data_IF_611343282257
#
_entry.id   IF_611343282257
#
_cell.length_a   1.000
_cell.length_b   1.000
_cell.length_c   1.000
_cell.angle_alpha   90.00
_cell.angle_beta   90.00
_cell.angle_gamma   90.00
#
_symmetry.space_group_name_H-M   'P 1'
#
loop_
_entity.id
_entity.type
_entity.pdbx_description
1 polymer ?
#
# COMPACT_ATOMS: atom_id res chain seq x y z
N UNK A 1 -3.30 -2.09 4.79
CA UNK A 1 -2.17 -2.92 5.70
C UNK A 1 -1.26 -3.82 5.13
N UNK A 2 -0.11 -3.56 5.40
CA UNK A 2 1.52 -4.41 4.90
C UNK A 2 1.86 -4.82 5.85
N UNK A 3 1.82 -6.06 5.58
CA UNK A 3 2.78 -7.34 6.62
C UNK A 3 3.65 -8.62 5.94
N UNK A 4 4.53 -8.76 6.36
CA UNK A 4 5.36 -9.99 6.10
C UNK A 4 5.06 -11.43 6.31
N UNK A 5 3.97 -11.54 7.18
CA UNK A 5 3.04 -12.81 7.30
C UNK A 5 2.69 -13.56 6.00
N UNK A 6 2.17 -14.71 6.32
CA UNK A 6 1.87 -15.50 4.87
C UNK A 6 -0.01 -14.42 5.36
N UNK A 7 -0.56 -15.01 4.07
CA UNK A 7 -2.04 -14.02 3.20
C UNK A 7 -3.11 -14.97 4.65
N UNK A 8 -3.20 -16.21 5.08
CA UNK A 8 -4.49 -16.53 5.81
C UNK A 8 -3.85 -15.94 7.33
N UNK A 9 -2.83 -15.50 7.83
CA UNK A 9 -2.08 -14.49 9.12
C UNK A 9 -3.29 -13.24 8.52
N UNK A 10 -2.91 -12.42 7.62
CA UNK A 10 -2.67 -11.29 7.30
C UNK A 10 -4.58 -11.22 7.44
N UNK A 11 -5.38 -12.44 6.48
CA UNK A 11 -6.68 -12.06 6.49
C UNK A 11 -6.93 -11.74 8.08
N UNK A 12 -6.70 -13.16 8.88
CA UNK A 12 -7.28 -13.21 10.07
C UNK A 12 -7.33 -11.87 11.18
N UNK A 13 -6.22 -11.13 10.94
CA UNK A 13 -5.85 -10.26 11.42
C UNK A 13 -6.52 -8.79 11.24
N UNK A 14 -6.93 -8.75 10.01
CA UNK A 14 -6.93 -7.94 8.95
C UNK A 14 -8.83 -7.43 9.39
N UNK A 15 -9.43 -8.58 9.47
CA UNK A 15 -10.70 -9.29 10.09
C UNK A 15 -10.90 -8.84 11.46
N UNK A 16 -9.82 -9.53 12.50
CA UNK A 16 -9.57 -8.88 14.11
C UNK A 16 -9.76 -7.28 14.16
N UNK A 17 -9.18 -6.46 13.04
CA UNK A 17 -8.99 -4.94 13.08
C UNK A 17 -9.96 -4.29 12.69
N UNK A 18 -10.80 -4.66 12.12
CA UNK A 18 -11.76 -4.72 11.18
C UNK A 18 -11.49 -3.88 9.91
N UNK A 19 -10.07 -4.15 9.43
CA UNK A 19 -10.03 -3.61 8.09
C UNK A 19 -10.14 -4.18 6.49
N UNK A 20 -11.18 -5.12 7.05
CA UNK A 20 -11.65 -6.34 5.81
C UNK A 20 -10.59 -7.29 5.13
N UNK A 21 -11.13 -8.23 4.25
CA UNK A 21 -11.00 -9.40 3.87
C UNK A 21 -10.25 -9.52 3.27
N UNK A 22 -10.07 -8.16 1.67
CA UNK A 22 -9.23 -8.20 0.63
C UNK A 22 -8.04 -8.18 0.93
N UNK A 23 -7.49 -9.19 1.50
CA UNK A 23 -5.55 -9.09 1.42
C UNK A 23 -5.32 -10.04 0.23
N UNK A 24 -3.88 -9.10 -0.41
CA UNK A 24 -3.68 -9.70 -1.78
C UNK A 24 -2.11 -10.15 -1.06
N UNK A 25 -1.44 -11.04 -2.10
CA UNK A 25 0.25 -11.40 -1.52
C UNK A 25 0.52 -10.56 -2.49
N UNK A 26 1.51 -10.14 -1.83
CA UNK A 26 3.12 -10.00 -2.98
C UNK A 26 3.21 -9.84 -4.11
N UNK A 27 2.85 -11.40 -4.48
CA UNK A 27 3.19 -11.64 -6.15
C UNK A 27 2.56 -10.85 -6.75
N UNK A 28 1.19 -10.98 -6.62
CA UNK A 28 -0.02 -10.09 -7.40
C UNK A 28 0.71 -8.28 -7.88
N UNK A 29 1.74 -7.77 -6.97
CA UNK A 29 2.26 -6.51 -7.36
C UNK A 29 3.41 -7.18 -8.67
N UNK A 30 4.30 -7.89 -8.87
CA UNK A 30 4.59 -8.35 -10.18
C UNK A 30 4.20 -9.25 -11.05
N UNK A 31 3.32 -10.28 -10.34
CA UNK A 31 2.65 -11.14 -12.13
C UNK A 31 1.19 -10.17 -11.82
N UNK A 32 1.03 -9.38 -12.03
CA UNK A 32 -0.42 -8.37 -12.23
C UNK A 32 -1.72 -9.03 -11.91
N UNK A 33 -2.99 -8.96 -12.03
CA UNK A 33 -4.30 -9.24 -11.37
C UNK A 33 -4.11 -10.47 -11.47
N UNK A 34 -4.40 -11.81 -10.23
CA UNK A 34 -4.79 -13.29 -10.62
C UNK A 34 -5.94 -13.30 -11.66
N UNK A 35 -5.98 -14.27 -12.43
CA UNK A 35 -6.90 -14.57 -13.61
C UNK A 35 -8.38 -14.58 -13.16
N UNK A 36 -9.22 -13.49 -13.19
CA UNK A 36 -10.44 -13.39 -12.45
C UNK A 36 -10.90 -12.43 -12.02
N UNK A 37 -9.91 -11.36 -11.48
CA UNK A 37 -10.27 -10.19 -10.47
C UNK A 37 -10.34 -9.30 -11.67
N UNK A 38 -11.69 -8.33 -11.20
CA UNK A 38 -11.84 -7.57 -11.73
C UNK A 38 -11.17 -6.09 -12.02
N UNK A 39 -9.59 -6.11 -11.63
CA UNK A 39 -8.96 -5.24 -11.72
C UNK A 39 -8.57 -5.27 -12.82
N UNK A 40 -8.64 -3.97 -13.55
CA UNK A 40 -7.97 -3.54 -15.29
C UNK A 40 -6.56 -3.21 -15.00
N UNK A 41 -6.10 -2.75 -13.98
CA UNK A 41 -4.81 -2.43 -13.83
C UNK A 41 -4.67 -2.98 -11.76
N UNK A 42 -3.05 -3.09 -11.91
CA UNK A 42 -2.46 -3.62 -10.41
C UNK A 42 -3.03 -2.13 -9.95
N UNK A 43 -3.11 -0.74 -10.28
CA UNK A 43 -3.00 0.17 -9.37
C UNK A 43 -4.74 0.51 -9.09
N UNK A 44 -5.72 -0.08 -9.54
CA UNK A 44 -6.84 0.05 -9.25
C UNK A 44 -7.13 -1.52 -8.08
N UNK A 45 -6.32 -2.32 -8.44
CA UNK A 45 -5.87 -3.10 -7.09
C UNK A 45 -5.07 -3.09 -5.93
N UNK A 46 -4.57 -2.12 -6.02
CA UNK A 46 -3.75 -0.97 -4.93
C UNK A 46 -5.00 -0.68 -4.50
N UNK A 47 -5.79 0.35 -4.83
CA UNK A 47 -6.53 1.31 -4.51
C UNK A 47 -7.50 0.52 -3.36
N UNK A 48 -8.08 -0.11 -4.06
CA UNK A 48 -9.26 -1.58 -3.39
C UNK A 48 -8.58 -2.11 -2.25
N UNK A 49 -7.72 -2.42 -2.21
CA UNK A 49 -6.95 -3.58 -1.33
C UNK A 49 -6.89 -3.09 -0.07
N UNK A 50 -7.82 -3.88 0.81
CA UNK A 50 -7.35 -3.70 2.36
C UNK A 50 -5.50 -3.72 3.16
N UNK A 51 -4.85 -4.80 2.04
CA UNK A 51 -3.65 -5.24 2.47
C UNK A 51 -2.99 -6.27 1.88
N UNK A 52 -1.78 -5.92 1.96
CA UNK A 52 -0.64 -7.14 1.02
C UNK A 52 -0.22 -7.82 2.11
N UNK A 53 0.12 -9.34 1.85
CA UNK A 53 0.32 -10.30 2.50
C UNK A 53 2.38 -10.61 1.94
N UNK A 54 2.89 -10.95 2.86
CA UNK A 54 4.62 -11.35 2.53
C UNK A 54 4.68 -11.05 2.50
N UNK A 55 4.98 -9.23 2.29
CA UNK A 55 6.06 -8.56 1.69
C UNK A 55 7.20 -7.95 2.10
N UNK A 56 8.25 -7.84 1.67
CA UNK A 56 9.28 -7.37 1.55
C UNK A 56 9.80 -6.11 1.60
N UNK A 57 10.61 -5.25 1.53
CA UNK A 57 10.97 -3.98 1.86
C UNK A 57 10.88 -3.53 0.82
N UNK A 58 11.36 -3.85 -0.43
CA UNK A 58 11.54 -3.27 -1.97
C UNK A 58 9.98 -2.96 -1.95
N UNK A 59 9.08 -4.29 -2.10
CA UNK A 59 7.66 -4.42 -2.63
C UNK A 59 6.66 -2.63 -1.71
N UNK A 60 7.01 -2.60 -0.42
CA UNK A 60 6.65 -1.54 0.13
C UNK A 60 6.82 0.09 -0.28
N UNK A 61 8.17 -0.09 -1.07
CA UNK A 61 8.50 1.33 -2.05
C UNK A 61 7.56 1.78 -2.88
N UNK A 62 7.57 0.36 -3.85
CA UNK A 62 6.77 -0.11 -4.92
C UNK A 62 5.46 0.58 -4.77
N UNK A 63 4.45 -0.11 -3.14
CA UNK A 63 3.25 0.34 -3.57
C UNK A 63 2.59 2.03 -3.33
N UNK A 64 3.94 2.57 -2.09
CA UNK A 64 4.15 3.83 -2.02
C UNK A 64 4.53 5.05 -3.15
N UNK A 65 5.13 4.20 -4.57
CA UNK A 65 5.67 4.94 -5.37
C UNK A 65 4.29 5.17 -6.15
N UNK A 66 3.55 4.17 -6.23
CA UNK A 66 2.61 3.85 -7.13
C UNK A 66 1.46 5.04 -6.36
N UNK A 67 0.74 4.88 -5.23
CA UNK A 67 -0.07 5.02 -4.12
C UNK A 67 0.12 7.48 -4.83
N UNK A 68 1.45 7.74 -4.33
CA UNK A 68 2.07 8.83 -4.62
C UNK A 68 1.98 9.49 -6.06
N UNK A 69 2.44 8.54 -7.18
CA UNK A 69 1.86 8.96 -8.73
C UNK A 69 0.41 8.99 -9.25
N UNK A 70 -0.40 8.01 -8.22
CA UNK A 70 -1.96 8.32 -8.15
C UNK A 70 -2.50 9.92 -7.61
N UNK A 71 -1.64 10.23 -7.29
CA UNK A 71 -1.78 11.76 -6.21
C UNK A 71 -1.72 11.72 -4.73
N UNK A 72 -2.68 10.40 -4.33
CA UNK A 72 -2.94 10.27 -2.82
C UNK A 72 -1.74 10.58 -1.75
N UNK A 73 -2.14 11.10 -0.86
CA UNK A 73 -1.12 11.29 0.04
C UNK A 73 -1.21 10.08 0.99
N UNK A 74 0.71 9.58 0.66
CA UNK A 74 0.54 7.98 1.64
C UNK A 74 1.21 8.71 2.99
N UNK A 75 0.76 7.78 4.28
CA UNK A 75 1.53 8.10 5.18
C UNK A 75 2.02 6.49 5.56
N UNK A 76 3.14 5.98 5.37
CA UNK A 76 3.51 4.77 5.99
C UNK A 76 4.17 5.25 7.24
N UNK A 77 3.51 3.74 8.25
CA UNK A 77 4.10 3.50 9.52
C UNK A 77 4.44 2.40 9.85
N UNK A 78 5.56 2.12 10.53
CA UNK A 78 6.22 0.67 10.71
C UNK A 78 7.22 0.76 11.72
N UNK A 79 7.32 0.00 12.61
CA UNK A 79 7.97 -0.34 13.74
C UNK A 79 10.04 -1.09 13.30
N UNK A 80 10.24 -0.72 12.36
CA UNK A 80 11.61 -1.02 11.96
C UNK A 80 12.23 1.00 11.63
N UNK A 81 13.79 0.61 11.75
CA UNK A 81 14.49 1.64 11.19
C UNK A 81 15.01 2.48 9.61
N UNK A 82 14.13 0.98 9.33
CA UNK A 82 13.65 0.95 7.49
C UNK A 82 12.71 1.41 7.17
N UNK A 83 11.92 2.35 7.47
CA UNK A 83 11.16 2.94 6.98
C UNK A 83 11.26 4.74 7.27
N UNK A 84 12.54 4.68 7.53
CA UNK A 84 13.07 6.42 7.89
C UNK A 84 12.77 6.98 5.94
N UNK A 85 13.26 6.24 5.03
CA UNK A 85 13.18 7.40 3.81
C UNK A 85 11.57 7.77 3.62
N UNK A 86 10.45 6.60 3.65
CA UNK A 86 9.20 6.95 3.22
C UNK A 86 8.58 7.93 4.39
N UNK A 87 8.61 8.22 5.27
CA UNK A 87 8.04 9.83 5.77
C UNK A 87 8.61 10.88 5.98
N UNK A 88 8.99 11.02 4.79
CA UNK A 88 9.54 12.41 4.07
C UNK A 88 7.88 12.79 3.57
N UNK A 89 6.98 13.11 4.58
CA UNK A 89 5.68 14.13 4.12
C UNK A 89 6.32 15.29 3.84
N UNK A 90 5.71 15.46 2.32
CA UNK A 90 6.14 17.19 2.47
C UNK A 90 5.07 18.00 2.59
N UNK A 91 5.52 18.29 3.73
CA UNK A 91 5.13 19.48 4.80
C UNK A 91 5.33 20.92 3.93
N UNK A 92 4.85 20.57 2.30
CA UNK A 92 4.28 21.90 1.41
C UNK A 92 3.29 22.45 2.04
N UNK A 93 4.04 23.81 3.27
CA UNK A 93 2.74 24.77 3.55
C UNK A 93 1.93 25.04 2.41
N UNK A 94 0.70 24.85 2.79
CA UNK A 94 -0.01 25.04 1.35
C UNK A 94 -0.28 26.87 1.80
N UNK A 95 0.08 27.46 0.91
CA UNK A 95 -0.33 28.93 0.59
C UNK A 95 -1.32 28.60 0.58
N UNK A 96 -2.61 29.78 0.71
CA UNK A 96 -4.40 29.92 0.30
C UNK A 96 -4.54 29.97 -1.16
N UNK A 97 -3.74 29.28 -2.72
CA UNK A 97 -3.66 29.40 -3.52
C UNK A 97 -3.76 27.98 -3.69
N UNK A 98 -3.80 26.64 -3.39
CA UNK A 98 -3.45 25.39 -4.14
C UNK A 98 -2.78 24.98 -4.70
N UNK A 99 -1.79 25.54 -5.58
CA UNK A 99 -0.51 24.99 -6.49
C UNK A 99 0.84 24.89 -5.68
N UNK A 100 1.34 23.73 -6.33
CA UNK A 100 2.25 22.92 -5.56
C UNK A 100 3.44 23.32 -6.91
N UNK A 101 4.52 24.01 -6.87
CA UNK A 101 5.58 23.94 -7.59
C UNK A 101 6.53 22.45 -7.21
#
# INVERSE_FOLDING_TARGET
MVTGDQLAIAKETGRRLGLGDNMFASKVLKEGPPPGSKFSSVDNMILEADGFAGVYPEHKYEIVKKLQSLGHMVAMTGDGANDAPAVTCPCQRRNRSGRCN
#
